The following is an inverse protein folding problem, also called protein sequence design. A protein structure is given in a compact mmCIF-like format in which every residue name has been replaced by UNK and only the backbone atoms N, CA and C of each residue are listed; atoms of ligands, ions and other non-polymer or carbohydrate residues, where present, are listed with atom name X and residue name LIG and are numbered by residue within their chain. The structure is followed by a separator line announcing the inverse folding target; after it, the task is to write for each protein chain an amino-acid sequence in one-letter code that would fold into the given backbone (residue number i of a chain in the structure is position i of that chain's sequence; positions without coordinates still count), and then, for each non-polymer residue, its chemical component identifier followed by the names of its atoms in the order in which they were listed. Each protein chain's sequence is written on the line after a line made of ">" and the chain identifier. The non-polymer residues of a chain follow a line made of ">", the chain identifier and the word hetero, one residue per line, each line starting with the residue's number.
data_IF_915763152364
#
_entry.id   IF_915763152364
#
_cell.length_a   1.000
_cell.length_b   1.000
_cell.length_c   1.000
_cell.angle_alpha   90.00
_cell.angle_beta   90.00
_cell.angle_gamma   90.00
#
_symmetry.space_group_name_H-M   'P 1'
#
loop_
_entity.id
_entity.type
_entity.pdbx_description
1 polymer ?
#
# COMPACT_ATOMS: atom_id res chain seq x y z
N UNK A 1 -54.09 29.38 41.40
CA UNK A 1 -53.36 29.98 42.63
C UNK A 1 -51.56 29.35 43.01
N UNK A 2 -50.88 29.99 43.03
CA UNK A 2 -49.40 29.39 43.64
C UNK A 2 -48.95 29.18 41.80
N UNK A 3 -47.93 29.60 41.28
CA UNK A 3 -46.75 30.43 41.75
C UNK A 3 -46.04 30.28 42.86
N UNK A 4 -44.94 30.05 42.50
CA UNK A 4 -43.14 30.32 42.41
C UNK A 4 -42.32 28.99 42.40
N UNK A 5 -41.42 29.36 41.07
CA UNK A 5 -40.22 30.23 41.64
C UNK A 5 -39.36 30.43 40.51
N UNK A 6 -39.17 31.68 39.81
CA UNK A 6 -37.91 32.13 38.97
C UNK A 6 -36.61 32.18 39.88
N UNK A 7 -35.55 31.38 38.95
CA UNK A 7 -34.34 31.97 38.87
C UNK A 7 -33.47 31.49 37.88
N UNK A 8 -32.55 32.47 37.33
CA UNK A 8 -32.13 31.93 36.12
C UNK A 8 -30.13 32.62 36.04
N UNK A 9 -29.63 31.89 34.68
CA UNK A 9 -28.10 32.32 34.57
C UNK A 9 -27.75 31.15 35.50
N UNK A 10 -26.43 31.11 34.60
CA UNK A 10 -25.19 31.25 33.81
C UNK A 10 -25.07 30.86 32.61
N UNK A 11 -25.40 31.13 31.29
CA UNK A 11 -24.46 32.13 30.31
C UNK A 11 -23.34 30.94 29.18
N UNK A 12 -23.27 30.78 28.40
CA UNK A 12 -22.40 30.88 27.62
C UNK A 12 -22.83 29.60 26.30
N UNK A 13 -23.58 29.81 25.32
CA UNK A 13 -23.34 30.60 24.08
C UNK A 13 -22.02 30.14 22.96
N UNK A 14 -23.44 29.90 22.06
CA UNK A 14 -22.51 29.71 20.78
C UNK A 14 -21.86 28.47 20.57
N UNK A 15 -21.57 27.85 19.07
CA UNK A 15 -21.20 27.21 18.61
C UNK A 15 -21.48 25.81 18.52
N UNK A 16 -22.11 24.67 17.77
CA UNK A 16 -22.46 24.64 16.46
C UNK A 16 -21.44 24.48 15.90
N UNK A 17 -20.34 23.40 15.97
CA UNK A 17 -19.60 22.63 15.15
C UNK A 17 -20.52 21.42 15.07
N UNK A 18 -21.16 21.46 13.54
CA UNK A 18 -21.31 20.47 12.71
C UNK A 18 -20.19 20.14 12.24
N UNK A 19 -19.63 18.42 13.04
CA UNK A 19 -18.22 18.04 12.80
C UNK A 19 -18.93 17.64 11.18
N UNK A 20 -18.39 18.15 10.43
CA UNK A 20 -18.72 17.82 8.79
C UNK A 20 -17.94 16.36 8.60
N UNK A 21 -18.43 16.04 7.67
CA UNK A 21 -18.82 14.89 6.91
C UNK A 21 -17.45 14.94 5.80
N UNK A 22 -16.30 15.44 6.39
CA UNK A 22 -15.12 15.69 5.46
C UNK A 22 -14.00 14.80 5.74
N UNK A 23 -14.76 13.72 5.40
CA UNK A 23 -13.59 12.54 4.84
C UNK A 23 -13.93 12.19 3.69
N UNK A 24 -13.92 13.40 3.20
CA UNK A 24 -13.63 13.10 1.03
C UNK A 24 -12.51 13.38 0.63
N UNK A 25 -11.68 12.70 1.23
CA UNK A 25 -10.15 13.33 0.37
C UNK A 25 -9.05 12.02 0.68
N UNK A 26 -9.87 10.23 0.07
CA UNK A 26 -9.01 9.45 -0.32
C UNK A 26 -9.47 9.28 -1.58
N UNK A 27 -9.45 10.21 -2.49
CA UNK A 27 -9.36 9.91 -3.91
C UNK A 27 -9.37 8.38 -4.53
N UNK A 28 -10.60 8.21 -5.55
CA UNK A 28 -10.69 6.82 -6.26
C UNK A 28 -12.33 6.89 -6.29
N UNK A 29 -12.15 7.87 -7.67
CA UNK A 29 -13.42 7.58 -8.20
C UNK A 29 -13.45 7.06 -9.50
N UNK A 30 -12.59 6.45 -10.15
CA UNK A 30 -12.35 5.22 -10.84
C UNK A 30 -11.67 3.97 -10.01
N UNK A 31 -12.16 3.07 -10.23
CA UNK A 31 -11.20 1.89 -9.87
C UNK A 31 -11.28 1.03 -11.22
N UNK A 32 -9.58 0.64 -11.60
CA UNK A 32 -9.53 -0.36 -12.48
C UNK A 32 -8.59 -1.74 -12.08
N UNK A 33 -8.97 -2.58 -11.33
CA UNK A 33 -8.08 -3.70 -10.55
C UNK A 33 -8.24 -4.93 -11.66
N UNK A 34 -7.38 -5.57 -12.52
CA UNK A 34 -6.82 -6.32 -12.80
C UNK A 34 -5.87 -7.01 -12.45
N UNK A 35 -6.57 -8.05 -12.08
CA UNK A 35 -5.50 -9.63 -11.45
C UNK A 35 -5.08 -10.69 -12.66
N UNK A 36 -4.32 -11.11 -13.08
CA UNK A 36 -4.17 -12.46 -14.11
C UNK A 36 -3.27 -13.22 -13.34
N UNK A 37 -3.63 -14.21 -12.67
CA UNK A 37 -2.89 -15.34 -12.62
C UNK A 37 -2.45 -16.54 -13.58
N UNK A 38 -0.68 -16.95 -14.05
CA UNK A 38 -0.88 -17.89 -15.08
C UNK A 38 -0.62 -19.00 -14.23
N UNK A 39 -1.04 -20.16 -15.07
CA UNK A 39 -1.10 -21.53 -14.52
C UNK A 39 0.42 -21.98 -14.84
N UNK A 40 0.69 -23.13 -14.66
CA UNK A 40 1.90 -23.80 -15.13
C UNK A 40 1.15 -24.85 -16.55
N UNK A 41 0.44 -24.81 -16.74
CA UNK A 41 -0.73 -25.70 -17.76
C UNK A 41 -1.04 -24.85 -19.46
N UNK A 42 -0.26 -23.68 -19.11
CA UNK A 42 -0.53 -22.69 -20.25
C UNK A 42 -1.84 -21.77 -20.11
N UNK A 43 -2.52 -21.84 -18.67
CA UNK A 43 -3.84 -21.72 -18.87
C UNK A 43 -3.89 -20.05 -18.32
N UNK A 44 -4.90 -19.33 -17.85
CA UNK A 44 -4.68 -18.06 -17.11
C UNK A 44 -6.20 -18.00 -16.20
N UNK A 45 -5.94 -17.86 -14.76
CA UNK A 45 -7.14 -16.76 -14.29
C UNK A 45 -6.76 -15.52 -14.64
N UNK A 46 -8.27 -14.53 -14.69
CA UNK A 46 -7.98 -12.75 -14.15
C UNK A 46 -8.78 -12.52 -13.83
N UNK A 47 -9.26 -11.56 -12.96
CA UNK A 47 -10.04 -11.38 -12.06
C UNK A 47 -9.99 -9.64 -12.00
N UNK A 48 -11.10 -9.38 -12.75
CA UNK A 48 -10.83 -7.68 -13.34
C UNK A 48 -12.23 -6.85 -12.68
N UNK A 49 -12.34 -5.34 -12.19
CA UNK A 49 -13.01 -5.28 -11.49
C UNK A 49 -13.12 -3.88 -12.21
N UNK A 50 -13.90 -3.07 -12.88
CA UNK A 50 -14.04 -1.85 -13.73
C UNK A 50 -15.52 -1.35 -12.65
N UNK A 51 -14.97 -0.08 -12.36
CA UNK A 51 -15.82 0.58 -11.21
C UNK A 51 -15.61 2.24 -10.91
N UNK A 52 -17.00 3.05 -11.01
CA UNK A 52 -16.38 4.27 -11.26
C UNK A 52 -17.89 4.58 -9.95
N UNK A 53 -17.08 6.20 -9.88
CA UNK A 53 -17.84 6.62 -8.75
C UNK A 53 -19.60 7.07 -9.72
N UNK A 54 -21.10 6.94 -9.00
CA UNK A 54 -21.77 7.89 -9.39
C UNK A 54 -21.50 8.52 -9.84
N UNK A 55 -20.97 10.01 -9.42
CA UNK A 55 -21.22 11.17 -10.27
C UNK A 55 -20.30 11.37 -10.71
N UNK A 56 -18.91 10.83 -11.16
CA UNK A 56 -17.76 11.00 -11.93
C UNK A 56 -18.27 11.83 -13.07
N UNK A 57 -19.25 11.44 -13.86
CA UNK A 57 -19.15 11.95 -15.18
C UNK A 57 -19.82 13.50 -14.58
N UNK A 58 -20.45 14.12 -13.59
CA UNK A 58 -20.70 15.18 -13.33
C UNK A 58 -19.48 15.99 -12.92
N UNK A 59 -18.48 15.26 -12.08
CA UNK A 59 -17.31 15.86 -11.40
C UNK A 59 -16.38 15.95 -13.01
N UNK A 60 -16.37 15.12 -13.88
CA UNK A 60 -15.28 15.25 -14.83
C UNK A 60 -15.55 16.41 -15.97
N UNK A 61 -17.00 16.65 -16.33
CA UNK A 61 -17.62 17.56 -16.82
C UNK A 61 -17.41 19.07 -15.89
N UNK A 62 -17.14 19.03 -14.47
CA UNK A 62 -16.81 20.54 -13.99
C UNK A 62 -15.68 20.51 -13.77
N UNK A 63 -14.49 20.05 -13.71
CA UNK A 63 -13.30 19.91 -13.45
C UNK A 63 -12.50 19.73 -14.52
N UNK A 64 -12.28 19.41 -15.53
CA UNK A 64 -11.75 19.06 -16.53
C UNK A 64 -12.06 20.46 -18.06
N UNK A 65 -13.40 21.14 -17.81
CA UNK A 65 -13.43 22.00 -18.42
C UNK A 65 -14.66 21.22 -19.89
N UNK A 66 -14.85 22.46 -20.48
CA UNK A 66 -15.88 21.85 -22.02
C UNK A 66 -14.21 20.95 -23.07
N UNK A 67 -13.55 21.93 -22.71
CA UNK A 67 -12.07 21.24 -24.09
C UNK A 67 -11.41 20.55 -23.22
N UNK A 68 -11.06 20.17 -22.39
CA UNK A 68 -9.93 18.86 -22.10
C UNK A 68 -10.93 17.78 -22.00
N UNK A 69 -12.44 17.95 -21.34
CA UNK A 69 -13.57 16.57 -21.16
C UNK A 69 -13.63 16.55 -22.81
N UNK A 70 -14.06 17.43 -23.76
CA UNK A 70 -14.35 16.91 -25.26
C UNK A 70 -12.72 16.26 -26.18
N UNK A 71 -11.23 16.90 -25.56
CA UNK A 71 -9.93 15.50 -25.94
C UNK A 71 -10.47 14.69 -25.14
N UNK A 72 -10.40 14.34 -24.31
CA UNK A 72 -10.82 12.48 -23.53
C UNK A 72 -11.68 11.92 -24.34
N UNK A 73 -12.89 12.66 -24.44
CA UNK A 73 -14.43 12.46 -24.76
C UNK A 73 -13.76 11.57 -26.35
N UNK A 74 -13.43 12.63 -27.01
CA UNK A 74 -12.91 12.21 -28.71
C UNK A 74 -11.49 11.11 -28.87
N UNK A 75 -10.81 10.61 -27.77
CA UNK A 75 -10.07 10.10 -27.67
C UNK A 75 -10.45 8.62 -27.40
N UNK A 76 -11.19 8.50 -25.97
CA UNK A 76 -12.05 7.53 -25.76
C UNK A 76 -12.89 7.07 -26.64
N UNK A 77 -13.63 7.69 -27.51
CA UNK A 77 -14.47 7.68 -28.67
C UNK A 77 -13.95 6.79 -29.76
N UNK A 78 -12.68 7.29 -30.05
CA UNK A 78 -11.80 6.54 -31.19
C UNK A 78 -11.40 5.48 -30.61
N UNK A 79 -10.73 5.54 -29.53
CA UNK A 79 -10.46 4.05 -28.44
C UNK A 79 -11.50 3.09 -28.83
N UNK A 80 -12.47 3.59 -28.03
CA UNK A 80 -13.71 2.07 -28.33
C UNK A 80 -14.82 2.74 -28.97
N UNK A 81 -15.08 2.02 -30.68
CA UNK A 81 -15.91 2.30 -31.30
C UNK A 81 -17.20 2.09 -30.33
N UNK A 82 -17.37 2.78 -29.34
CA UNK A 82 -19.07 2.64 -28.88
C UNK A 82 -18.86 3.05 -27.49
N UNK A 83 -17.99 3.62 -26.29
CA UNK A 83 -17.94 3.84 -25.35
C UNK A 83 -18.07 5.73 -25.17
N UNK A 84 -19.35 6.07 -25.23
CA UNK A 84 -19.21 7.82 -24.89
C UNK A 84 -19.14 7.76 -23.63
N UNK A 85 -18.65 9.26 -23.66
CA UNK A 85 -18.74 9.06 -21.61
C UNK A 85 -20.08 9.38 -20.74
N UNK A 86 -20.91 9.45 -22.21
CA UNK A 86 -22.37 9.49 -21.64
C UNK A 86 -23.03 8.05 -21.00
N UNK A 87 -22.33 7.21 -21.76
CA UNK A 87 -22.56 5.82 -21.55
C UNK A 87 -21.48 4.83 -20.17
N UNK A 88 -20.76 6.07 -19.67
CA UNK A 88 -19.87 5.94 -18.32
C UNK A 88 -21.12 5.43 -16.90
N UNK A 89 -22.15 5.61 -17.48
CA UNK A 89 -23.31 5.34 -16.04
C UNK A 89 -23.01 3.64 -15.92
N UNK A 90 -22.63 3.14 -14.54
CA UNK A 90 -22.18 1.79 -14.26
C UNK A 90 -23.37 0.53 -14.88
N UNK A 91 -24.50 1.13 -14.46
CA UNK A 91 -25.62 -0.30 -14.31
C UNK A 91 -25.29 -0.29 -16.21
N UNK A 92 -25.12 0.48 -17.38
CA UNK A 92 -25.44 0.38 -18.58
C UNK A 92 -24.30 -0.64 -18.51
N UNK A 93 -22.89 -0.34 -17.99
CA UNK A 93 -21.54 -0.96 -18.56
C UNK A 93 -21.78 -2.06 -18.45
N UNK A 94 -22.46 -3.07 -17.01
CA UNK A 94 -23.27 -4.77 -16.80
C UNK A 94 -23.93 -4.61 -18.15
N UNK A 95 -25.44 -4.10 -18.47
CA UNK A 95 -25.84 -4.78 -19.45
C UNK A 95 -25.11 -4.60 -21.00
N UNK A 96 -24.63 -4.22 -21.49
CA UNK A 96 -23.50 -3.79 -22.60
C UNK A 96 -22.38 -5.20 -22.56
N UNK A 97 -21.92 -5.14 -21.60
CA UNK A 97 -21.03 -5.96 -21.80
C UNK A 97 -21.63 -7.82 -21.51
N UNK A 98 -22.91 -7.94 -20.69
CA UNK A 98 -23.88 -9.08 -20.58
C UNK A 98 -24.08 -9.51 -21.86
N UNK A 99 -24.73 -8.28 -22.87
CA UNK A 99 -25.10 -8.44 -24.01
C UNK A 99 -24.57 -8.39 -25.38
N UNK A 100 -22.88 -8.34 -24.57
CA UNK A 100 -21.95 -8.28 -25.68
C UNK A 100 -21.74 -9.98 -26.30
N UNK A 101 -21.82 -9.92 -27.75
CA UNK A 101 -21.74 -10.98 -28.26
C UNK A 101 -20.27 -11.87 -28.17
N UNK A 102 -19.62 -11.12 -28.02
CA UNK A 102 -18.08 -11.91 -27.52
C UNK A 102 -17.72 -12.25 -26.46
N UNK A 103 -18.59 -12.12 -25.28
CA UNK A 103 -18.49 -12.80 -24.25
C UNK A 103 -19.61 -13.78 -23.72
N UNK A 104 -20.73 -13.60 -24.66
CA UNK A 104 -21.95 -14.37 -24.99
C UNK A 104 -21.13 -16.01 -25.52
N UNK A 105 -20.25 -15.60 -26.45
CA UNK A 105 -19.17 -16.65 -27.23
C UNK A 105 -18.65 -17.46 -26.26
N UNK A 106 -18.04 -15.98 -25.58
CA UNK A 106 -16.71 -17.09 -24.47
C UNK A 106 -16.78 -17.81 -23.40
N UNK A 107 -18.44 -17.17 -22.90
CA UNK A 107 -19.10 -18.27 -22.22
C UNK A 107 -19.73 -19.17 -22.58
N UNK A 108 -20.46 -19.38 -23.86
CA UNK A 108 -20.38 -20.57 -24.34
C UNK A 108 -19.80 -21.76 -25.07
N UNK A 109 -18.52 -21.13 -25.38
CA UNK A 109 -17.16 -21.80 -25.43
C UNK A 109 -16.67 -22.67 -24.24
N UNK A 110 -16.46 -21.63 -23.02
CA UNK A 110 -15.88 -22.23 -22.05
C UNK A 110 -17.05 -21.78 -20.69
N UNK A 111 -18.05 -23.18 -20.48
CA UNK A 111 -19.15 -22.78 -19.81
C UNK A 111 -18.33 -23.15 -18.26
N UNK A 112 -18.87 -22.00 -17.46
CA UNK A 112 -18.57 -21.99 -16.01
C UNK A 112 -16.92 -21.49 -16.02
N UNK A 113 -16.37 -21.17 -16.54
CA UNK A 113 -14.53 -20.85 -16.97
C UNK A 113 -15.04 -18.88 -16.38
N UNK A 114 -16.08 -18.54 -16.87
CA UNK A 114 -16.71 -17.06 -17.06
C UNK A 114 -17.74 -16.22 -16.34
N UNK A 115 -17.48 -15.68 -15.50
CA UNK A 115 -18.19 -14.98 -14.60
C UNK A 115 -17.87 -13.55 -14.64
N UNK A 116 -19.85 -12.83 -14.87
CA UNK A 116 -20.03 -11.96 -14.78
C UNK A 116 -21.22 -11.22 -14.24
N UNK A 117 -20.50 -9.90 -13.16
CA UNK A 117 -21.52 -9.16 -12.04
C UNK A 117 -21.64 -8.23 -11.77
N UNK A 118 -22.71 -7.68 -11.55
CA UNK A 118 -22.38 -6.40 -11.27
C UNK A 118 -21.46 -6.36 -10.11
N UNK A 119 -20.82 -4.83 -9.75
CA UNK A 119 -19.96 -4.59 -8.76
C UNK A 119 -20.63 -3.30 -8.03
N UNK A 120 -20.57 -3.49 -6.87
CA UNK A 120 -21.15 -2.21 -5.94
C UNK A 120 -20.32 -2.46 -4.46
N UNK A 121 -19.48 -1.56 -3.58
CA UNK A 121 -18.99 -1.67 -2.92
C UNK A 121 -19.56 -0.47 -1.78
N UNK A 122 -20.87 0.30 -2.23
CA UNK A 122 -21.12 1.22 -1.63
C UNK A 122 -20.33 2.89 -2.27
N UNK A 123 -19.55 3.24 -2.29
CA UNK A 123 -18.62 3.78 -3.05
C UNK A 123 -18.86 4.07 -4.55
N UNK A 124 -18.24 2.93 -4.83
CA UNK A 124 -18.01 2.43 -6.66
C UNK A 124 -19.19 1.51 -7.03
N UNK A 125 -19.68 1.86 -8.32
CA UNK A 125 -20.44 1.17 -8.69
C UNK A 125 -19.95 0.35 -10.13
N UNK A 126 -19.88 -0.84 -10.64
CA UNK A 126 -19.28 -0.94 -11.87
C UNK A 126 -19.66 -2.27 -12.15
N UNK A 127 -18.62 -3.55 -12.74
CA UNK A 127 -18.81 -4.60 -13.35
C UNK A 127 -17.37 -5.09 -12.54
N UNK A 128 -17.84 -6.62 -11.80
CA UNK A 128 -16.50 -8.16 -11.98
C UNK A 128 -16.86 -8.89 -12.80
N UNK A 129 -15.85 -9.25 -13.74
CA UNK A 129 -15.67 -10.09 -14.39
C UNK A 129 -14.65 -10.96 -14.29
N UNK A 130 -14.69 -12.50 -13.94
CA UNK A 130 -14.03 -13.15 -13.16
C UNK A 130 -14.02 -14.34 -14.41
N UNK A 131 -12.90 -14.45 -15.10
CA UNK A 131 -11.95 -15.57 -15.81
C UNK A 131 -11.33 -16.84 -14.95
N UNK A 132 -11.60 -17.91 -15.23
CA UNK A 132 -11.11 -18.96 -14.49
C UNK A 132 -10.51 -20.09 -15.02
N UNK A 133 -9.17 -20.25 -14.98
CA UNK A 133 -8.22 -21.56 -16.40
C UNK A 133 -8.41 -21.57 -17.61
N UNK A 134 -8.70 -20.47 -18.04
CA UNK A 134 -8.77 -20.32 -19.78
C UNK A 134 -7.39 -20.65 -20.45
N UNK A 135 -7.61 -21.24 -21.95
CA UNK A 135 -6.29 -21.17 -22.74
C UNK A 135 -5.57 -19.91 -22.93
N UNK A 136 -4.47 -19.74 -22.90
CA UNK A 136 -3.58 -18.43 -23.28
C UNK A 136 -3.64 -18.31 -24.53
N UNK A 137 -4.26 -18.83 -25.79
CA UNK A 137 -4.37 -18.84 -26.83
C UNK A 137 -5.80 -17.36 -27.14
N UNK A 138 -6.36 -17.27 -26.03
CA UNK A 138 -7.99 -16.70 -25.69
C UNK A 138 -7.42 -15.23 -25.04
N UNK A 139 -6.47 -15.53 -24.31
CA UNK A 139 -5.84 -13.84 -23.91
C UNK A 139 -5.37 -13.16 -24.75
N UNK A 140 -4.39 -13.97 -26.09
CA UNK A 140 -3.91 -13.41 -27.40
C UNK A 140 -5.00 -12.67 -28.22
N UNK A 141 -5.76 -13.65 -28.47
CA UNK A 141 -7.14 -13.13 -29.44
C UNK A 141 -7.75 -11.74 -28.35
N UNK A 142 -8.16 -11.93 -27.31
CA UNK A 142 -8.67 -10.84 -26.15
C UNK A 142 -7.64 -9.51 -26.40
N UNK A 143 -6.34 -9.84 -26.19
CA UNK A 143 -5.54 -8.81 -26.20
C UNK A 143 -5.36 -7.92 -27.27
N UNK A 144 -5.50 -8.65 -28.52
CA UNK A 144 -5.84 -8.40 -29.91
C UNK A 144 -6.70 -7.42 -30.00
N UNK A 145 -7.80 -8.37 -29.99
CA UNK A 145 -8.87 -7.20 -29.58
C UNK A 145 -9.12 -6.21 -29.24
N UNK A 146 -8.40 -5.66 -28.17
CA UNK A 146 -8.86 -5.06 -26.74
C UNK A 146 -7.59 -3.68 -26.70
N UNK A 147 -6.52 -4.20 -26.98
CA UNK A 147 -5.26 -3.79 -27.22
C UNK A 147 -5.12 -3.10 -28.27
N UNK A 148 -5.38 -3.33 -29.19
CA UNK A 148 -5.90 -1.79 -30.47
C UNK A 148 -7.26 -0.71 -30.26
N UNK A 149 -8.18 -1.30 -28.84
CA UNK A 149 -9.11 -0.33 -28.52
C UNK A 149 -8.45 0.70 -27.18
N UNK A 150 -7.65 0.25 -26.10
CA UNK A 150 -6.90 0.65 -25.10
C UNK A 150 -5.66 1.18 -25.02
N UNK A 151 -5.03 0.81 -26.46
CA UNK A 151 -3.20 1.33 -26.15
C UNK A 151 -3.02 0.24 -25.79
N UNK A 152 -3.07 -0.61 -24.90
CA UNK A 152 -2.66 -1.40 -23.64
C UNK A 152 -2.23 -2.87 -24.79
N UNK A 153 -1.73 -3.06 -25.61
CA UNK A 153 -0.99 -4.18 -26.61
C UNK A 153 -0.47 -5.40 -25.85
N UNK A 154 -0.95 -5.35 -24.57
CA UNK A 154 0.13 -6.70 -23.70
C UNK A 154 0.36 -8.20 -24.41
N UNK A 155 1.01 -8.86 -24.90
CA UNK A 155 1.34 -10.12 -25.26
C UNK A 155 1.82 -11.02 -23.77
N UNK A 156 1.55 -12.35 -24.07
CA UNK A 156 2.30 -13.37 -23.19
C UNK A 156 2.53 -14.12 -24.12
N UNK A 157 3.57 -14.79 -23.87
CA UNK A 157 4.20 -15.76 -24.17
C UNK A 157 4.93 -17.04 -23.50
N UNK A 158 4.71 -18.41 -23.80
CA UNK A 158 5.41 -18.97 -22.73
C UNK A 158 6.51 -19.39 -23.87
N UNK A 159 7.68 -19.25 -23.59
CA UNK A 159 8.90 -19.90 -24.02
C UNK A 159 10.17 -20.31 -23.38
N UNK A 160 10.99 -21.45 -23.85
CA UNK A 160 12.11 -21.87 -23.30
C UNK A 160 11.89 -21.88 -21.56
N UNK A 161 10.16 -22.15 -20.43
CA UNK A 161 10.19 -22.71 -19.18
C UNK A 161 10.04 -21.33 -18.70
N UNK A 162 9.55 -19.83 -19.19
CA UNK A 162 9.80 -19.09 -19.12
C UNK A 162 8.41 -18.08 -19.35
N UNK A 163 7.87 -17.82 -18.96
CA UNK A 163 6.11 -16.56 -19.32
C UNK A 163 7.36 -15.47 -19.56
N UNK A 164 6.97 -14.77 -20.58
CA UNK A 164 7.35 -13.30 -21.17
C UNK A 164 6.09 -12.61 -21.22
N UNK A 165 5.77 -11.81 -19.96
CA UNK A 165 4.76 -10.13 -20.87
C UNK A 165 5.29 -9.34 -21.10
N UNK A 166 5.27 -9.21 -22.70
CA UNK A 166 5.26 -7.92 -23.21
C UNK A 166 4.23 -6.93 -24.07
N UNK A 167 4.54 -5.95 -23.10
CA UNK A 167 3.53 -4.36 -23.61
C UNK A 167 4.49 -3.54 -24.10
N UNK A 168 3.93 -3.17 -25.62
CA UNK A 168 4.98 -2.80 -26.60
C UNK A 168 5.26 -1.28 -26.10
N UNK A 169 6.24 -0.25 -26.52
CA UNK A 169 6.83 0.72 -26.55
C UNK A 169 5.71 1.67 -27.17
N UNK A 170 4.52 2.31 -26.79
CA UNK A 170 3.84 2.96 -27.36
C UNK A 170 3.60 4.37 -27.19
N UNK A 171 3.85 5.80 -28.03
CA UNK A 171 3.95 7.18 -27.79
C UNK A 171 2.65 7.82 -27.74
N UNK A 172 1.94 7.14 -27.40
CA UNK A 172 0.30 7.39 -27.64
C UNK A 172 0.02 7.80 -25.85
N UNK A 173 1.03 6.96 -24.74
CA UNK A 173 0.85 6.25 -23.54
C UNK A 173 1.70 7.71 -22.73
N UNK A 174 2.14 8.36 -23.48
CA UNK A 174 3.31 9.67 -23.04
C UNK A 174 2.17 10.82 -22.74
N UNK A 175 1.88 11.11 -21.14
CA UNK A 175 1.22 11.72 -20.85
C UNK A 175 1.57 13.27 -21.47
N UNK A 176 2.43 13.89 -21.85
CA UNK A 176 2.86 15.15 -22.20
C UNK A 176 1.85 14.94 -23.74
N UNK A 177 1.33 14.27 -24.02
CA UNK A 177 1.21 13.76 -25.90
C UNK A 177 -0.38 14.26 -25.14
N UNK A 178 -0.47 13.78 -23.83
CA UNK A 178 -2.39 13.96 -23.60
C UNK A 178 -2.35 15.65 -22.96
N UNK A 179 -1.40 16.26 -23.00
CA UNK A 179 -1.58 17.81 -22.39
C UNK A 179 -1.38 17.74 -20.45
N UNK A 180 -1.46 16.48 -20.21
CA UNK A 180 -1.05 16.27 -19.09
C UNK A 180 0.38 16.57 -17.96
N UNK A 181 0.15 17.77 -16.90
CA UNK A 181 1.21 18.05 -16.52
C UNK A 181 1.51 17.17 -15.72
N UNK A 182 3.18 16.89 -14.80
CA UNK A 182 3.39 15.92 -13.44
C UNK A 182 2.48 16.14 -12.34
N UNK A 183 2.18 17.44 -12.16
CA UNK A 183 1.23 17.94 -10.97
C UNK A 183 -0.52 17.30 -11.57
N UNK A 184 -0.33 17.72 -12.79
CA UNK A 184 -2.15 16.75 -13.16
C UNK A 184 -2.38 15.45 -12.81
N UNK A 185 -0.76 14.87 -13.10
CA UNK A 185 -0.64 12.67 -13.11
C UNK A 185 -0.58 13.22 -11.33
N UNK A 186 -0.24 13.36 -10.42
CA UNK A 186 -0.22 13.39 -9.27
C UNK A 186 -2.03 13.34 -8.67
N UNK A 187 -2.14 14.36 -9.17
CA UNK A 187 -3.92 14.47 -8.80
C UNK A 187 -4.69 13.35 -9.72
N UNK A 188 -4.97 12.87 -10.93
CA UNK A 188 -5.21 12.11 -11.57
C UNK A 188 -4.81 10.67 -10.84
N UNK A 189 -3.76 10.36 -10.82
CA UNK A 189 -3.03 9.04 -10.06
C UNK A 189 -3.41 9.19 -8.43
N UNK A 190 -3.94 10.16 -7.69
CA UNK A 190 -4.83 9.98 -6.77
C UNK A 190 -6.34 9.51 -6.87
N UNK A 191 -6.40 10.17 -7.25
CA UNK A 191 -8.20 10.14 -8.41
C UNK A 191 -8.45 8.82 -8.96
N UNK A 192 -7.77 8.36 -9.62
CA UNK A 192 -7.73 6.77 -10.06
C UNK A 192 -7.19 5.83 -9.80
N UNK A 193 -7.61 4.98 -9.12
CA UNK A 193 -7.25 3.96 -9.14
C UNK A 193 -6.94 2.66 -9.74
N UNK A 194 -5.55 2.20 -10.51
CA UNK A 194 -5.40 1.23 -11.48
C UNK A 194 -4.51 0.81 -11.00
N UNK A 195 -4.69 -0.71 -10.79
CA UNK A 195 -3.71 -1.79 -10.70
C UNK A 195 -3.85 -2.94 -11.84
N UNK A 196 -3.02 -3.22 -12.23
CA UNK A 196 -2.41 -4.32 -12.77
C UNK A 196 -1.50 -5.63 -12.41
N UNK A 197 -2.24 -6.62 -12.40
CA UNK A 197 -1.60 -7.28 -11.44
C UNK A 197 -1.12 -8.68 -11.80
N UNK A 198 0.22 -8.77 -12.20
CA UNK A 198 0.48 -10.24 -13.17
C UNK A 198 0.80 -11.49 -11.84
N UNK A 199 0.84 -12.63 -11.68
CA UNK A 199 1.16 -13.15 -10.81
C UNK A 199 1.53 -14.38 -11.92
N UNK A 200 2.46 -14.88 -11.47
CA UNK A 200 3.21 -16.17 -12.07
C UNK A 200 3.33 -17.32 -11.46
N UNK A 201 3.85 -18.35 -12.11
CA UNK A 201 3.91 -19.70 -11.21
C UNK A 201 5.30 -19.61 -10.60
N UNK A 202 5.90 -19.50 -11.23
CA UNK A 202 7.88 -18.59 -10.51
C UNK A 202 7.65 -17.71 -10.25
N UNK A 203 9.42 -17.67 -10.17
CA UNK A 203 9.29 -16.12 -9.63
C UNK A 203 10.00 -15.12 -10.33
N UNK A 204 9.50 -13.74 -10.46
CA UNK A 204 9.72 -13.10 -11.68
C UNK A 204 11.40 -12.55 -11.60
N UNK A 205 12.17 -12.62 -12.44
CA UNK A 205 13.23 -12.37 -12.84
C UNK A 205 14.03 -10.80 -13.24
N UNK A 206 13.14 -10.62 -14.48
CA UNK A 206 13.00 -9.74 -14.82
C UNK A 206 11.96 -8.90 -14.82
N UNK A 207 11.69 -7.39 -14.66
CA UNK A 207 10.43 -6.60 -14.76
C UNK A 207 10.89 -4.92 -14.98
N UNK A 208 11.06 -3.82 -15.75
CA UNK A 208 11.25 -2.66 -15.65
C UNK A 208 10.55 -1.54 -15.34
N UNK A 209 9.84 -2.02 -15.27
CA UNK A 209 8.68 -1.50 -14.39
C UNK A 209 7.93 -2.34 -13.65
N UNK A 210 6.75 -1.67 -12.30
CA UNK A 210 5.90 -2.25 -11.47
C UNK A 210 7.02 -2.17 -9.95
N UNK A 211 6.58 -3.02 -9.13
CA UNK A 211 6.79 -3.35 -8.09
C UNK A 211 6.62 -5.18 -8.40
N UNK A 212 7.47 -5.32 -8.13
CA UNK A 212 8.32 -6.54 -8.34
C UNK A 212 7.90 -7.74 -6.41
N UNK A 213 7.21 -8.36 -6.02
CA UNK A 213 6.91 -9.28 -4.50
C UNK A 213 7.07 -10.50 -5.55
N UNK A 214 8.31 -11.41 -5.38
CA UNK A 214 8.59 -12.93 -5.38
C UNK A 214 7.94 -13.30 -6.83
N UNK A 215 6.66 -13.97 -7.05
CA UNK A 215 6.35 -13.88 -8.04
C UNK A 215 5.15 -12.99 -8.70
N UNK A 216 4.88 -12.22 -8.21
CA UNK A 216 3.97 -11.21 -8.69
C UNK A 216 4.67 -9.99 -9.04
N UNK A 217 3.93 -9.49 -10.20
CA UNK A 217 4.15 -7.64 -10.66
C UNK A 217 3.07 -7.08 -10.50
N UNK A 218 2.76 -5.95 -9.76
CA UNK A 218 2.13 -5.11 -9.72
C UNK A 218 2.27 -3.55 -10.96
N UNK A 219 1.34 -3.56 -11.69
CA UNK A 219 1.53 -2.02 -12.59
C UNK A 219 0.66 -1.31 -12.04
N UNK A 220 0.82 0.17 -11.56
CA UNK A 220 0.28 1.30 -11.35
C UNK A 220 0.30 1.64 -12.84
N UNK A 221 -0.89 2.60 -12.56
CA UNK A 221 -1.03 3.83 -13.56
C UNK A 221 0.21 4.39 -14.37
N UNK A 222 0.84 5.25 -13.09
CA UNK A 222 1.87 5.66 -13.41
C UNK A 222 3.11 4.57 -14.46
N UNK A 223 3.23 3.42 -14.60
CA UNK A 223 3.84 1.98 -14.90
C UNK A 223 2.98 2.20 -16.39
N UNK A 224 1.83 2.16 -16.20
CA UNK A 224 1.34 2.11 -17.80
C UNK A 224 1.54 3.23 -18.55
N UNK A 225 1.82 4.44 -18.07
CA UNK A 225 1.21 5.79 -18.85
C UNK A 225 3.23 6.44 -19.20
N UNK A 226 4.17 4.87 -18.81
CA UNK A 226 5.13 5.05 -19.47
C UNK A 226 5.55 4.54 -21.23
N UNK A 227 6.06 5.25 -21.95
CA UNK A 227 5.95 5.18 -23.21
C UNK A 227 7.16 4.19 -23.40
N UNK A 228 7.65 3.56 -22.90
CA UNK A 228 8.55 2.62 -23.27
C UNK A 228 8.07 1.44 -22.97
N UNK A 229 8.45 0.29 -23.60
CA UNK A 229 8.66 -1.47 -23.60
C UNK A 229 8.14 -1.78 -22.53
N UNK A 230 7.10 -2.32 -21.56
CA UNK A 230 7.26 -3.54 -20.24
C UNK A 230 7.75 -4.45 -20.80
N UNK A 231 8.40 -5.24 -20.53
CA UNK A 231 8.74 -6.79 -20.53
C UNK A 231 8.92 -7.23 -18.99
N UNK A 232 8.50 -8.26 -18.96
CA UNK A 232 8.14 -9.01 -17.41
C UNK A 232 8.47 -10.34 -18.04
N UNK A 233 9.69 -10.67 -17.31
CA UNK A 233 10.16 -12.28 -17.30
C UNK A 233 10.06 -13.11 -15.98
N UNK A 234 9.17 -13.85 -16.24
CA UNK A 234 9.13 -14.51 -15.27
C UNK A 234 9.22 -16.21 -15.03
N UNK A 235 9.71 -17.20 -14.20
CA UNK A 235 9.85 -18.49 -14.62
C UNK A 235 8.37 -19.23 -14.89
N UNK A 236 8.85 -20.56 -15.11
CA UNK A 236 7.34 -21.13 -15.52
C UNK A 236 7.24 -21.90 -13.88
N UNK A 237 8.31 -22.61 -13.16
CA UNK A 237 8.53 -23.75 -12.80
C UNK A 237 8.88 -22.97 -10.80
N UNK A 238 8.06 -23.80 -10.07
CA UNK A 238 7.53 -22.87 -8.79
C UNK A 238 8.91 -22.99 -8.02
N UNK A 239 10.12 -22.10 -7.97
CA UNK A 239 11.15 -21.30 -7.09
C UNK A 239 10.55 -20.19 -5.54
N UNK A 240 11.56 -20.80 -4.61
CA UNK A 240 11.37 -20.63 -3.41
C UNK A 240 12.12 -19.34 -3.39
N UNK A 241 11.14 -18.31 -2.88
CA UNK A 241 11.76 -16.82 -2.59
C UNK A 241 12.47 -16.44 -1.39
N UNK A 242 13.85 -16.72 -1.62
CA UNK A 242 14.93 -17.21 -0.58
C UNK A 242 14.63 -15.51 0.13
N UNK A 243 14.72 -14.58 -0.55
CA UNK A 243 14.58 -13.20 -0.21
C UNK A 243 14.41 -12.76 1.48
N UNK A 244 12.92 -12.55 0.97
CA UNK A 244 12.45 -12.14 2.66
C UNK A 244 12.59 -13.73 3.61
N UNK A 245 12.85 -14.99 3.35
CA UNK A 245 13.18 -15.87 4.61
C UNK A 245 14.47 -15.58 5.05
N UNK A 246 15.59 -15.29 4.58
CA UNK A 246 17.31 -14.99 4.68
C UNK A 246 17.17 -13.96 5.37
N UNK A 247 16.13 -12.63 4.68
CA UNK A 247 16.08 -11.54 5.53
C UNK A 247 15.64 -11.49 7.34
N UNK A 248 14.23 -11.97 7.27
CA UNK A 248 13.38 -12.05 8.43
C UNK A 248 14.32 -13.79 9.35
N UNK A 249 15.32 -14.67 8.38
CA UNK A 249 15.76 -15.23 9.25
C UNK A 249 16.87 -14.60 10.35
N UNK A 250 17.61 -13.40 9.57
CA UNK A 250 18.90 -13.01 9.87
C UNK A 250 18.70 -12.11 10.94
N UNK A 251 17.32 -11.35 11.06
CA UNK A 251 16.82 -10.55 12.00
C UNK A 251 16.85 -11.84 13.38
N UNK A 252 15.96 -12.38 13.05
CA UNK A 252 15.54 -13.39 13.92
C UNK A 252 16.97 -13.84 14.49
N UNK A 253 17.73 -14.07 13.86
CA UNK A 253 18.86 -14.68 13.95
C UNK A 253 19.78 -13.61 15.17
N UNK A 254 19.65 -12.47 14.44
CA UNK A 254 20.37 -11.24 15.33
C UNK A 254 19.65 -10.84 16.52
N UNK A 255 18.42 -10.85 16.57
CA UNK A 255 17.57 -11.33 18.11
C UNK A 255 18.18 -12.10 18.93
N UNK A 256 18.25 -13.41 18.26
CA UNK A 256 18.53 -14.54 19.08
C UNK A 256 19.89 -14.61 20.06
N UNK A 257 20.76 -13.76 19.07
CA UNK A 257 22.31 -13.36 19.37
C UNK A 257 22.12 -12.67 20.55
N UNK A 258 21.74 -11.16 20.41
CA UNK A 258 20.85 -9.99 21.62
C UNK A 258 20.56 -10.78 22.52
N UNK A 259 19.44 -11.26 22.43
CA UNK A 259 19.25 -12.15 23.67
C UNK A 259 19.38 -12.82 24.64
N UNK A 260 20.15 -14.38 23.65
CA UNK A 260 21.00 -14.83 23.79
C UNK A 260 22.25 -14.44 24.99
N UNK A 261 23.06 -13.22 24.43
CA UNK A 261 24.14 -12.60 24.77
C UNK A 261 23.97 -12.00 26.21
N UNK A 262 23.00 -11.01 26.03
CA UNK A 262 22.80 -10.68 27.44
C UNK A 262 22.32 -11.69 28.68
N UNK A 263 21.39 -13.21 28.46
CA UNK A 263 21.17 -13.51 29.34
C UNK A 263 22.23 -14.48 29.54
N UNK A 264 23.32 -14.63 28.68
CA UNK A 264 25.25 -15.48 29.35
C UNK A 264 25.24 -14.39 29.99
N UNK A 265 25.45 -12.80 29.62
CA UNK A 265 26.07 -11.67 30.76
C UNK A 265 25.55 -11.90 32.01
N UNK A 266 23.69 -12.10 32.17
CA UNK A 266 23.64 -12.17 33.72
C UNK A 266 23.78 -12.98 34.25
N UNK A 267 23.64 -14.23 33.70
CA UNK A 267 24.71 -15.75 34.28
C UNK A 267 25.98 -15.25 34.48
N UNK A 268 26.84 -15.17 33.86
CA UNK A 268 28.02 -14.62 34.35
C UNK A 268 28.32 -13.89 35.16
N UNK A 269 27.62 -13.12 35.21
CA UNK A 269 27.68 -11.77 36.69
C UNK A 269 27.01 -12.54 37.57
N UNK A 270 25.79 -13.23 37.73
CA UNK A 270 25.59 -13.61 39.06
C UNK A 270 26.69 -15.13 39.50
N UNK A 271 27.01 -15.42 38.63
CA UNK A 271 28.01 -16.86 38.93
C UNK A 271 29.22 -16.07 39.61
N UNK A 272 29.97 -14.64 39.11
CA UNK A 272 31.26 -14.23 39.38
C UNK A 272 30.55 -13.60 41.09
N UNK A 273 29.62 -13.07 41.45
CA UNK A 273 29.17 -12.44 42.81
C UNK A 273 28.56 -13.72 43.75
N UNK A 274 28.77 -14.68 43.06
CA UNK A 274 28.87 -16.34 44.07
C UNK A 274 29.79 -16.43 44.16
N UNK A 275 30.73 -16.08 44.04
CA UNK A 275 32.49 -15.85 44.42
C UNK A 275 33.28 -14.99 44.96
N UNK A 276 32.58 -14.27 45.01
CA UNK A 276 32.53 -12.74 45.80
C UNK A 276 32.33 -13.22 47.48
N UNK A 277 33.74 -14.22 47.84
CA UNK A 277 33.61 -14.62 49.44
C UNK A 277 34.05 -13.35 50.05
N UNK A 278 32.90 -11.85 50.68
CA UNK A 278 33.32 -10.81 51.24
C UNK A 278 34.18 -11.72 52.51
N UNK A 279 34.98 -11.28 53.78
CA UNK A 279 35.40 -11.79 54.65
C UNK A 279 34.30 -11.17 55.66
N UNK A 280 34.21 -12.72 56.35
CA UNK A 280 32.95 -12.94 57.33
C UNK A 280 32.76 -11.15 58.24
N UNK A 281 32.05 -10.89 58.46
CA UNK A 281 31.75 -9.67 59.55
C UNK A 281 32.17 -10.13 60.55
N UNK A 282 33.60 -9.32 61.01
CA UNK A 282 34.23 -9.97 62.29
C UNK A 282 33.14 -8.77 63.27
N UNK A 283 32.43 -10.06 64.04
CA UNK A 283 31.52 -9.98 65.28
C UNK A 283 32.31 -9.82 66.61
N UNK A 284 34.08 -9.75 66.48
CA UNK A 284 35.19 -9.80 66.91
C UNK A 284 35.85 -8.62 67.36
N UNK A 285 35.30 -7.46 66.56
CA UNK A 285 36.53 -6.25 66.99
C UNK A 285 35.67 -5.48 67.95
N UNK A 286 35.79 -6.07 68.99
CA UNK A 286 35.05 -4.96 70.37
C UNK A 286 35.37 -3.82 70.13
N UNK A 287 34.30 -2.93 70.48
CA UNK A 287 33.95 -1.50 70.58
C UNK A 287 35.06 -1.04 70.92
N UNK A 288 36.30 -0.47 70.42
CA UNK A 288 37.18 0.59 70.59
C UNK A 288 36.67 2.12 71.19
N UNK A 289 35.81 1.86 72.26
CA UNK A 289 35.60 3.06 72.55
C UNK A 289 37.12 3.02 73.46
N UNK A 290 37.71 4.02 72.88
CA UNK A 290 39.00 4.23 73.74
C UNK A 290 38.55 5.60 74.78
N UNK A 291 38.72 5.13 75.71
CA UNK A 291 38.70 6.30 76.64
C UNK A 291 39.62 7.13 76.63
N UNK A 292 39.08 8.68 77.03
CA UNK A 292 40.60 9.57 76.95
C UNK A 292 41.63 9.10 77.77
N UNK A 293 42.90 8.47 78.54
CA UNK A 293 43.56 9.95 79.07
C UNK A 293 43.65 11.67 79.13
N UNK A 294 44.19 11.75 80.20
CA UNK A 294 44.45 13.84 80.50
C UNK A 294 45.68 13.68 79.27
N UNK A 295 45.31 15.44 79.24
CA UNK A 295 45.46 16.44 78.82
C UNK A 295 46.70 16.51 79.39
N UNK A 296 48.15 17.28 79.12
CA UNK A 296 48.28 19.27 79.25
C UNK A 296 48.20 19.72 78.46
N UNK A 297 47.80 21.17 77.94
CA UNK A 297 48.52 22.58 78.09
C UNK A 297 49.43 22.42 77.11
N UNK A 298 49.54 23.13 76.16
CA UNK A 298 49.68 24.75 75.97
C UNK A 298 49.49 24.91 74.46
N UNK A 299 49.21 26.53 74.77
CA UNK A 299 49.66 27.98 73.58
C UNK A 299 48.71 27.59 72.12
N UNK A 300 47.31 27.91 72.60
CA UNK A 300 47.07 29.42 72.52
C UNK A 300 47.05 29.69 71.15
N UNK A 301 46.31 30.41 70.63
CA UNK A 301 46.14 31.90 70.27
C UNK A 301 45.11 32.43 70.19
N UNK A 302 44.78 33.12 71.42
CA UNK A 302 43.51 34.37 71.42
C UNK A 302 44.06 35.37 72.48
N UNK A 303 44.33 36.31 72.13
CA UNK A 303 43.77 37.27 71.86
C UNK A 303 44.25 38.93 72.25
N UNK A 304 43.90 39.97 72.36
CA UNK A 304 42.83 41.05 71.36
C UNK A 304 43.05 42.16 71.07
N UNK A 305 42.96 42.68 70.17
CA UNK A 305 42.66 44.38 69.78
C UNK A 305 40.99 44.69 69.69
N UNK A 306 40.74 45.87 70.29
CA UNK A 306 38.91 45.90 70.43
C UNK A 306 38.53 46.78 69.05
N UNK A 307 37.16 47.33 68.57
CA UNK A 307 36.46 47.88 67.79
C UNK A 307 35.63 49.56 68.56
N UNK A 308 35.68 50.45 68.37
CA UNK A 308 35.78 51.62 67.42
C UNK A 308 35.37 52.85 68.27
N UNK A 309 36.27 53.90 67.85
CA UNK A 309 35.06 55.29 68.39
C UNK A 309 35.93 55.98 67.53
N UNK A 310 34.92 57.47 66.39
CA UNK A 310 35.52 58.36 66.03
C UNK A 310 34.42 58.80 64.60
#
# INVERSE_FOLDING_TARGET
>A
MSMTRTSPLVRRVREAVLVGVTALALAGCVRLDSSTELGSDDTFSQHTVIAFAPDLADQLRTQLGSDAGSALSSRLGALAEGVSLDSLDPAQLYDELSASSQLQTLAADHPGQVDLKPYDDGQLVGVDLTLTDLPLDVYDQAASAAGGALGISGSIVHEDGRYVVTIPADDARDPSALGLTPANLALVGNAVDVSVRFTFPGLVTEAPAGTVEGRTVTLGIADLLNPAEIRIVASDSHQIYWTPILTWGGIVLAAIVIVGGATLLVLQDVRARRRSRLPAPDASHESRIGTLPDEPDASSPAGPEPPPTG
#
